data_IF_494487442897
#
_entry.id   IF_494487442897
#
_cell.length_a   1.000
_cell.length_b   1.000
_cell.length_c   1.000
_cell.angle_alpha   90.00
_cell.angle_beta   90.00
_cell.angle_gamma   90.00
#
_symmetry.space_group_name_H-M   'P 1'
#
loop_
_entity.id
_entity.type
_entity.pdbx_description
1 polymer ?
#
# COMPACT_ATOMS: atom_id res chain seq x y z
N UNK A 1 80.20 -11.38 4.76
CA UNK A 1 79.98 -10.21 5.74
C UNK A 1 78.21 -10.78 5.64
N UNK A 2 78.38 -11.06 6.86
CA UNK A 2 77.11 -11.74 7.63
C UNK A 2 76.49 -9.80 8.18
N UNK A 3 75.50 -9.60 7.78
CA UNK A 3 74.64 -8.66 8.10
C UNK A 3 73.86 -9.15 9.43
N UNK A 4 74.46 -8.31 10.77
CA UNK A 4 73.43 -8.41 11.49
C UNK A 4 72.02 -7.67 11.48
N UNK A 5 71.35 -8.30 11.32
CA UNK A 5 69.67 -7.91 11.44
C UNK A 5 69.60 -7.03 12.95
N UNK A 6 69.69 -5.85 13.08
CA UNK A 6 69.11 -5.01 14.12
C UNK A 6 67.98 -5.19 15.16
N UNK A 7 68.36 -5.78 16.43
CA UNK A 7 67.52 -5.82 17.50
C UNK A 7 65.60 -5.29 17.36
N UNK A 8 65.74 -4.14 16.88
CA UNK A 8 64.16 -3.47 16.45
C UNK A 8 63.55 -4.36 15.05
N UNK A 9 64.30 -4.38 14.26
CA UNK A 9 63.81 -4.69 13.05
C UNK A 9 62.39 -6.37 13.34
N UNK A 10 63.23 -7.19 13.81
CA UNK A 10 63.28 -8.64 14.87
C UNK A 10 61.53 -8.40 15.63
N UNK A 11 61.74 -7.66 16.23
CA UNK A 11 60.72 -7.43 17.64
C UNK A 11 59.35 -7.21 16.33
N UNK A 12 59.83 -5.81 15.25
CA UNK A 12 58.35 -5.51 14.23
C UNK A 12 57.60 -7.29 13.27
N UNK A 13 58.59 -7.65 13.13
CA UNK A 13 58.10 -8.93 12.17
C UNK A 13 57.60 -9.79 13.14
N UNK A 14 57.87 -9.87 14.18
CA UNK A 14 57.56 -11.18 15.40
C UNK A 14 55.92 -10.16 15.81
N UNK A 15 55.93 -9.02 16.17
CA UNK A 15 54.82 -8.36 16.64
C UNK A 15 53.66 -8.42 15.41
N UNK A 16 54.16 -8.29 14.18
CA UNK A 16 53.25 -8.40 12.39
C UNK A 16 52.83 -9.66 12.63
N UNK A 17 53.65 -10.84 12.65
CA UNK A 17 52.96 -11.60 12.68
C UNK A 17 52.21 -12.46 13.67
N UNK A 18 52.36 -11.90 14.80
CA UNK A 18 51.31 -12.47 16.47
C UNK A 18 50.23 -11.59 15.50
N UNK A 19 50.00 -10.47 15.10
CA UNK A 19 48.79 -10.24 15.20
C UNK A 19 48.02 -9.87 14.17
N UNK A 20 48.60 -10.70 13.09
CA UNK A 20 47.92 -11.30 12.03
C UNK A 20 47.76 -12.97 12.32
N UNK A 21 48.08 -13.54 12.85
CA UNK A 21 48.01 -14.96 13.62
C UNK A 21 46.46 -15.00 14.33
N UNK A 22 46.85 -13.96 15.42
CA UNK A 22 45.68 -13.64 16.31
C UNK A 22 44.40 -13.21 15.51
N UNK A 23 44.84 -12.51 14.15
CA UNK A 23 43.46 -12.22 13.58
C UNK A 23 42.52 -13.53 12.78
N UNK A 24 43.58 -14.19 12.47
CA UNK A 24 42.98 -15.46 11.63
C UNK A 24 42.16 -16.27 12.83
N UNK A 25 42.83 -16.62 13.78
CA UNK A 25 42.64 -17.37 14.77
C UNK A 25 41.28 -16.98 15.40
N UNK A 26 41.20 -15.64 15.51
CA UNK A 26 39.75 -14.94 15.80
C UNK A 26 38.66 -14.65 14.48
N UNK A 27 39.29 -14.88 12.92
CA UNK A 27 37.86 -15.45 12.17
C UNK A 27 37.83 -16.46 12.52
N UNK A 28 38.79 -17.53 12.49
CA UNK A 28 38.14 -18.79 12.24
C UNK A 28 37.42 -19.41 13.12
N UNK A 29 38.18 -18.94 14.73
CA UNK A 29 36.75 -18.77 15.56
C UNK A 29 35.43 -18.25 15.57
N UNK A 30 35.38 -17.29 14.93
CA UNK A 30 33.82 -16.89 14.98
C UNK A 30 33.02 -17.33 13.55
N UNK A 31 33.81 -18.11 12.71
CA UNK A 31 33.95 -18.91 11.69
C UNK A 31 33.26 -20.41 12.08
N UNK A 32 33.83 -20.80 13.19
CA UNK A 32 33.18 -22.25 13.70
C UNK A 32 31.48 -21.97 14.73
N UNK A 33 31.86 -20.70 15.73
CA UNK A 33 30.73 -20.01 16.81
C UNK A 33 29.52 -20.11 15.53
N UNK A 34 29.50 -19.23 14.37
CA UNK A 34 28.82 -18.97 13.40
C UNK A 34 28.09 -20.71 13.00
N UNK A 35 28.90 -21.35 12.63
CA UNK A 35 28.57 -22.78 11.74
C UNK A 35 28.12 -23.47 12.75
N UNK A 36 28.09 -23.41 14.01
CA UNK A 36 27.54 -24.08 15.13
C UNK A 36 25.97 -23.79 15.88
N UNK A 37 25.81 -22.42 15.95
CA UNK A 37 24.82 -21.76 15.83
C UNK A 37 23.99 -22.11 14.45
N UNK A 38 24.71 -22.21 13.61
CA UNK A 38 23.71 -22.64 12.22
C UNK A 38 22.99 -23.73 12.62
N UNK A 39 24.21 -24.90 13.50
CA UNK A 39 23.63 -26.24 13.61
C UNK A 39 22.73 -26.33 14.76
N UNK A 40 23.11 -25.41 15.44
CA UNK A 40 21.77 -25.57 16.76
C UNK A 40 20.48 -24.60 16.04
N UNK A 41 20.43 -23.98 15.24
CA UNK A 41 19.38 -23.50 14.68
C UNK A 41 18.72 -24.23 14.05
N UNK A 42 19.20 -24.92 13.35
CA UNK A 42 18.69 -26.11 12.48
C UNK A 42 18.11 -27.53 13.51
N UNK A 43 18.62 -27.45 14.23
CA UNK A 43 18.23 -28.70 15.29
C UNK A 43 16.69 -28.11 15.96
N UNK A 44 16.96 -26.93 16.72
CA UNK A 44 15.66 -26.87 17.08
C UNK A 44 14.55 -26.41 16.26
N UNK A 45 14.43 -25.92 15.06
CA UNK A 45 13.23 -25.83 14.45
C UNK A 45 12.78 -27.23 13.75
N UNK A 46 13.75 -27.96 13.50
CA UNK A 46 13.55 -29.46 13.04
C UNK A 46 12.96 -30.43 13.92
N UNK A 47 13.76 -30.39 15.29
CA UNK A 47 13.95 -31.49 16.38
C UNK A 47 12.92 -31.13 17.33
N UNK A 48 13.93 -29.86 18.26
CA UNK A 48 12.93 -29.71 19.36
C UNK A 48 11.67 -28.83 19.28
N UNK A 49 11.32 -28.20 18.10
CA UNK A 49 9.94 -27.40 18.18
C UNK A 49 8.55 -28.79 17.74
N UNK A 50 9.60 -30.10 17.27
CA UNK A 50 8.25 -31.00 16.87
C UNK A 50 8.24 -32.23 18.59
N UNK A 51 8.78 -31.49 19.20
CA UNK A 51 8.95 -32.65 20.94
C UNK A 51 7.54 -32.74 20.86
N UNK A 52 6.63 -33.84 21.54
CA UNK A 52 5.25 -33.81 21.86
C UNK A 52 4.55 -33.00 23.38
N UNK A 53 6.27 -32.78 23.78
CA UNK A 53 6.47 -32.31 25.12
C UNK A 53 6.64 -30.98 24.80
N UNK A 54 5.74 -29.69 24.91
CA UNK A 54 6.16 -28.15 24.08
C UNK A 54 7.06 -27.47 25.40
N UNK A 55 6.83 -28.17 26.64
CA UNK A 55 8.15 -27.88 27.72
C UNK A 55 9.04 -28.43 28.55
N UNK A 56 9.55 -29.68 27.44
CA UNK A 56 10.48 -30.31 27.42
C UNK A 56 11.69 -29.76 28.01
N UNK A 57 12.19 -30.15 29.04
CA UNK A 57 13.87 -29.47 29.78
C UNK A 57 13.57 -27.91 30.29
N UNK A 58 12.40 -27.36 30.30
CA UNK A 58 12.59 -26.02 30.83
C UNK A 58 12.49 -25.35 31.95
N UNK A 59 12.36 -26.49 32.58
CA UNK A 59 12.75 -26.88 34.22
C UNK A 59 14.25 -27.06 34.80
N UNK A 60 14.80 -27.29 33.83
CA UNK A 60 16.11 -28.31 33.94
C UNK A 60 17.37 -27.17 33.60
N UNK A 61 17.82 -26.31 34.29
CA UNK A 61 18.71 -26.03 34.00
C UNK A 61 20.45 -26.25 33.71
N UNK A 62 20.37 -27.42 34.16
CA UNK A 62 21.22 -28.55 33.83
C UNK A 62 21.28 -28.73 31.89
N UNK A 63 20.38 -29.06 31.71
CA UNK A 63 19.69 -30.02 30.21
C UNK A 63 20.75 -29.35 28.93
N UNK A 64 21.07 -29.81 28.34
CA UNK A 64 21.79 -29.47 27.30
C UNK A 64 20.92 -28.34 26.26
N UNK A 65 19.82 -28.47 26.40
CA UNK A 65 18.42 -27.83 26.11
C UNK A 65 18.52 -26.41 27.16
N UNK A 66 18.08 -26.21 27.66
CA UNK A 66 18.75 -25.25 28.65
C UNK A 66 20.16 -24.41 28.38
N UNK A 67 20.70 -25.01 28.36
CA UNK A 67 22.16 -24.45 28.09
C UNK A 67 22.61 -23.55 26.83
N UNK A 68 22.00 -24.57 25.88
CA UNK A 68 21.77 -23.87 24.49
C UNK A 68 21.01 -22.89 23.85
N UNK A 69 20.41 -23.05 24.58
CA UNK A 69 18.85 -22.55 23.70
C UNK A 69 18.16 -21.78 24.31
N UNK A 70 18.25 -21.47 26.09
CA UNK A 70 17.23 -20.55 27.17
C UNK A 70 18.22 -19.32 27.04
N UNK A 71 16.63 -18.39 26.85
CA UNK A 71 17.60 -16.71 27.13
C UNK A 71 18.14 -16.08 27.87
N UNK A 72 18.10 -17.25 29.04
CA UNK A 72 18.80 -16.94 30.49
C UNK A 72 20.28 -17.66 30.30
N UNK A 73 21.06 -18.46 29.14
CA UNK A 73 22.37 -18.85 29.38
C UNK A 73 22.96 -17.65 28.30
N UNK A 74 24.38 -18.04 27.84
CA UNK A 74 25.30 -17.41 26.69
C UNK A 74 24.94 -17.57 25.35
N UNK A 75 25.04 -19.07 25.29
CA UNK A 75 24.67 -19.64 24.37
C UNK A 75 23.61 -19.47 23.22
N UNK A 76 22.28 -19.68 24.21
CA UNK A 76 21.05 -19.18 23.85
C UNK A 76 20.64 -17.88 23.66
N UNK A 77 21.56 -16.95 24.30
CA UNK A 77 21.39 -15.64 23.84
C UNK A 77 21.86 -15.35 22.49
N UNK A 78 23.54 -15.89 22.26
CA UNK A 78 23.65 -15.62 20.95
C UNK A 78 22.75 -16.20 19.72
N UNK A 79 22.67 -17.57 20.70
CA UNK A 79 21.12 -17.80 18.96
C UNK A 79 20.23 -17.25 18.66
N UNK A 80 19.55 -17.14 19.58
CA UNK A 80 18.87 -15.79 19.69
C UNK A 80 18.41 -14.39 18.75
N UNK A 81 19.76 -13.58 19.06
CA UNK A 81 20.61 -13.08 18.23
C UNK A 81 20.60 -13.23 16.55
N UNK A 82 21.05 -13.98 16.59
CA UNK A 82 21.09 -15.23 14.89
C UNK A 82 19.73 -15.37 14.15
N UNK A 83 18.49 -14.77 15.24
CA UNK A 83 17.14 -15.00 14.54
C UNK A 83 16.88 -13.40 13.77
N UNK A 84 16.42 -13.52 12.57
CA UNK A 84 15.59 -12.35 12.12
C UNK A 84 14.71 -12.47 12.28
N UNK A 85 13.48 -11.01 12.27
CA UNK A 85 12.32 -10.70 12.92
C UNK A 85 11.67 -11.88 11.73
N UNK A 86 11.89 -11.81 10.16
CA UNK A 86 10.95 -12.21 9.45
C UNK A 86 11.42 -14.29 9.52
N UNK A 87 12.44 -14.69 10.15
CA UNK A 87 12.53 -15.78 10.16
C UNK A 87 11.84 -16.46 11.35
N UNK A 88 11.42 -15.84 12.21
CA UNK A 88 10.67 -15.62 13.46
C UNK A 88 9.11 -15.70 13.25
N UNK A 89 8.30 -14.64 12.62
CA UNK A 89 7.75 -14.67 11.37
C UNK A 89 7.30 -15.91 10.89
N UNK A 90 8.23 -16.27 9.95
CA UNK A 90 7.92 -17.51 8.76
C UNK A 90 7.41 -18.79 9.28
N UNK A 91 8.65 -18.92 10.82
CA UNK A 91 8.21 -20.00 11.82
C UNK A 91 6.88 -19.99 12.21
N UNK A 92 6.22 -19.14 12.62
CA UNK A 92 4.82 -18.67 12.69
C UNK A 92 3.99 -19.23 12.02
N UNK A 93 4.14 -19.15 11.02
CA UNK A 93 3.59 -19.12 9.39
C UNK A 93 3.46 -20.80 8.59
N UNK A 94 4.59 -21.44 9.36
CA UNK A 94 4.67 -22.63 9.37
C UNK A 94 4.09 -23.55 10.15
N UNK A 95 4.40 -22.98 11.86
CA UNK A 95 3.70 -24.26 12.33
C UNK A 95 2.27 -23.88 12.46
N UNK A 96 1.78 -22.85 11.76
CA UNK A 96 -0.03 -22.75 11.75
C UNK A 96 0.08 -23.64 10.71
N UNK A 97 0.56 -23.59 9.46
CA UNK A 97 0.33 -24.33 8.00
C UNK A 97 0.20 -26.05 8.65
N UNK A 98 0.96 -26.07 9.69
CA UNK A 98 1.19 -27.51 10.05
C UNK A 98 0.04 -28.34 11.05
N UNK A 99 -0.10 -27.28 11.81
CA UNK A 99 -1.84 -27.33 12.97
C UNK A 99 -3.02 -26.96 12.23
N UNK A 100 -3.06 -26.97 10.79
CA UNK A 100 -4.37 -25.90 9.98
C UNK A 100 -4.65 -25.65 10.82
N UNK A 101 -4.60 -24.12 11.72
CA UNK A 101 -4.87 -23.64 12.52
C UNK A 101 -3.94 -22.47 13.08
N UNK A 102 -4.14 -20.84 13.63
CA UNK A 102 -3.56 -20.26 13.86
C UNK A 102 -2.88 -20.41 15.29
N UNK A 103 -1.69 -20.78 15.62
CA UNK A 103 -0.84 -21.51 16.79
C UNK A 103 -1.32 -20.55 18.28
N UNK A 104 -1.93 -21.28 19.22
CA UNK A 104 -1.45 -20.59 20.26
C UNK A 104 -0.07 -20.63 21.16
N UNK A 105 -0.29 -19.56 22.07
CA UNK A 105 1.62 -19.73 23.03
C UNK A 105 1.64 -20.69 23.04
N UNK A 106 0.60 -21.68 24.04
CA UNK A 106 0.61 -23.27 24.12
C UNK A 106 1.16 -24.67 23.27
N UNK A 107 1.16 -24.37 22.33
CA UNK A 107 0.90 -25.39 20.79
C UNK A 107 2.30 -25.10 20.61
N UNK A 108 3.01 -23.82 20.52
CA UNK A 108 4.78 -24.01 19.85
C UNK A 108 5.76 -24.45 21.26
N UNK A 109 6.58 -24.17 20.67
CA UNK A 109 8.09 -24.92 21.67
C UNK A 109 8.48 -23.66 22.52
N UNK A 110 8.74 -23.98 23.77
CA UNK A 110 8.72 -22.94 25.08
C UNK A 110 9.83 -21.92 24.28
N UNK A 111 10.95 -22.53 24.21
CA UNK A 111 12.29 -21.40 23.20
C UNK A 111 11.53 -20.49 22.43
N UNK A 112 11.23 -21.17 21.16
CA UNK A 112 10.33 -20.28 20.45
C UNK A 112 9.21 -19.27 20.92
N UNK A 113 8.45 -19.69 21.95
CA UNK A 113 7.81 -18.62 22.51
C UNK A 113 8.54 -17.63 23.10
N UNK A 114 9.59 -18.04 23.77
CA UNK A 114 10.27 -16.97 24.31
C UNK A 114 11.40 -15.99 23.36
N UNK A 115 11.00 -16.28 22.63
CA UNK A 115 11.82 -15.53 21.04
C UNK A 115 11.02 -14.66 20.91
N UNK A 116 9.88 -15.15 20.53
CA UNK A 116 9.04 -15.00 19.57
C UNK A 116 8.07 -13.31 20.82
N UNK A 117 7.93 -13.56 21.85
CA UNK A 117 7.90 -12.87 23.01
C UNK A 117 8.45 -11.62 22.96
N UNK A 118 9.98 -12.14 23.44
CA UNK A 118 11.35 -11.18 23.58
C UNK A 118 11.36 -10.02 22.04
N UNK A 119 11.13 -10.50 21.18
CA UNK A 119 11.28 -9.68 19.90
C UNK A 119 10.28 -9.30 19.78
N UNK A 120 8.67 -9.61 19.74
CA UNK A 120 7.28 -9.06 19.43
C UNK A 120 6.69 -8.46 20.35
N UNK A 121 7.09 -8.77 21.97
CA UNK A 121 6.10 -8.50 22.65
C UNK A 121 5.50 -9.58 22.93
N UNK A 122 3.82 -8.81 22.51
CA UNK A 122 2.66 -9.54 22.94
C UNK A 122 2.45 -10.61 21.59
N UNK A 123 1.74 -11.93 21.99
CA UNK A 123 1.65 -13.07 20.99
C UNK A 123 0.93 -12.64 20.57
N UNK A 124 -0.36 -11.54 20.58
CA UNK A 124 -1.23 -11.22 19.22
C UNK A 124 -0.58 -10.05 18.28
N UNK A 125 0.20 -9.49 19.05
CA UNK A 125 1.24 -8.71 17.81
C UNK A 125 2.30 -9.07 16.28
N UNK A 126 2.82 -10.64 17.19
CA UNK A 126 3.65 -11.36 16.19
C UNK A 126 2.81 -12.38 15.02
N UNK A 127 1.31 -12.49 16.06
CA UNK A 127 0.87 -12.98 14.87
C UNK A 127 0.04 -12.32 14.00
N UNK A 128 0.02 -10.95 14.51
CA UNK A 128 -0.81 -10.09 13.41
C UNK A 128 0.48 -9.62 12.26
N UNK A 129 1.72 -9.34 12.99
CA UNK A 129 3.10 -8.94 11.44
C UNK A 129 3.24 -10.49 10.80
N UNK A 130 2.78 -11.90 11.53
CA UNK A 130 2.74 -13.05 10.77
C UNK A 130 1.98 -12.99 9.81
N UNK A 131 0.76 -12.19 9.21
CA UNK A 131 -0.23 -12.05 8.47
C UNK A 131 -1.26 -13.16 9.29
N UNK A 132 -1.40 -13.30 10.39
CA UNK A 132 -2.24 -14.46 11.24
C UNK A 132 -3.29 -13.33 12.15
N UNK A 133 -4.48 -14.77 12.21
CA UNK A 133 -5.50 -13.82 13.19
C UNK A 133 -5.00 -14.30 14.25
N UNK A 134 -5.68 -13.19 15.70
CA UNK A 134 -5.35 -12.75 16.41
C UNK A 134 -5.91 -14.23 17.39
N UNK A 135 -7.34 -14.69 16.98
CA UNK A 135 -7.92 -15.96 17.56
C UNK A 135 -6.87 -17.55 16.98
N UNK A 136 -6.01 -17.12 18.28
CA UNK A 136 -5.36 -18.45 18.47
C UNK A 136 -5.99 -19.94 18.91
N UNK A 137 -5.33 -20.87 18.87
CA UNK A 137 -5.66 -22.43 19.28
C UNK A 137 -6.97 -23.19 18.87
N UNK A 138 -7.63 -24.16 19.18
CA UNK A 138 -8.50 -25.18 18.53
C UNK A 138 -9.84 -24.52 18.19
N UNK A 139 -10.15 -23.41 18.48
CA UNK A 139 -11.04 -23.06 18.32
C UNK A 139 -10.81 -21.76 17.30
N UNK A 140 -9.99 -21.47 16.53
CA UNK A 140 -9.54 -20.16 15.84
C UNK A 140 -10.10 -20.55 14.02
N UNK A 141 -10.88 -19.83 13.28
CA UNK A 141 -10.70 -20.61 11.90
C UNK A 141 -9.74 -21.07 11.40
N UNK A 142 -9.83 -22.26 10.71
CA UNK A 142 -9.05 -22.98 9.87
C UNK A 142 -7.96 -22.01 8.71
N UNK A 143 -6.99 -22.44 8.62
CA UNK A 143 -6.19 -21.21 7.41
C UNK A 143 -7.05 -21.57 6.35
N UNK A 144 -7.72 -22.62 5.89
CA UNK A 144 -8.79 -22.82 4.66
C UNK A 144 -9.96 -21.79 4.79
N UNK A 145 -10.19 -21.84 5.95
CA UNK A 145 -11.14 -20.84 6.36
C UNK A 145 -11.34 -19.46 6.05
N UNK A 146 -9.91 -19.06 6.37
CA UNK A 146 -10.07 -17.33 6.29
C UNK A 146 -9.26 -17.01 4.93
N UNK A 147 -8.49 -18.57 4.20
CA UNK A 147 -8.18 -17.81 2.71
C UNK A 147 -9.57 -18.02 2.04
N UNK A 148 -10.36 -18.79 2.33
CA UNK A 148 -11.70 -18.66 1.98
C UNK A 148 -12.52 -17.72 1.83
N UNK A 149 -12.69 -16.77 2.83
CA UNK A 149 -13.02 -15.46 3.48
C UNK A 149 -12.34 -14.47 3.05
N UNK A 150 -10.79 -15.05 2.92
CA UNK A 150 -10.01 -13.22 2.23
C UNK A 150 -10.41 -13.89 0.71
N UNK A 151 -10.66 -15.11 -0.07
CA UNK A 151 -11.01 -15.07 -1.39
C UNK A 151 -12.68 -14.26 -1.65
N UNK A 152 -13.54 -14.57 -0.45
CA UNK A 152 -14.63 -14.18 -0.62
C UNK A 152 -14.99 -12.45 -0.34
N UNK A 153 -14.39 -11.74 0.37
CA UNK A 153 -13.84 -10.67 0.12
C UNK A 153 -13.57 -10.09 -1.05
N UNK A 154 -12.38 -10.44 -1.67
CA UNK A 154 -11.83 -10.06 -2.88
C UNK A 154 -12.58 -10.09 -4.08
N UNK A 155 -13.73 -11.22 -4.32
CA UNK A 155 -14.57 -11.81 -4.89
C UNK A 155 -15.72 -10.25 -4.68
N UNK A 156 -16.25 -9.79 -3.98
CA UNK A 156 -17.07 -8.97 -3.77
C UNK A 156 -16.30 -7.79 -4.08
N UNK A 157 -14.95 -7.21 -3.79
CA UNK A 157 -14.40 -6.27 -4.44
C UNK A 157 -14.20 -6.24 -6.18
N UNK A 158 -14.13 -7.28 -6.36
CA UNK A 158 -14.12 -7.76 -7.68
C UNK A 158 -15.25 -7.19 -8.23
N UNK A 159 -16.79 -7.26 -7.93
CA UNK A 159 -17.81 -7.21 -8.12
C UNK A 159 -18.34 -6.14 -8.43
N UNK A 160 -18.14 -5.14 -7.30
CA UNK A 160 -17.63 -3.57 -7.26
C UNK A 160 -17.42 -3.42 -8.76
N UNK A 161 -15.72 -3.63 -8.78
CA UNK A 161 -15.47 -2.95 -10.01
C UNK A 161 -15.79 -3.55 -10.76
N UNK A 162 -16.57 -4.60 -11.43
CA UNK A 162 -17.28 -4.94 -12.63
C UNK A 162 -18.22 -3.86 -13.00
N UNK A 163 -19.10 -3.94 -11.65
CA UNK A 163 -20.03 -3.32 -11.76
C UNK A 163 -19.93 -1.43 -11.79
N UNK A 164 -19.11 -0.94 -11.72
CA UNK A 164 -18.08 -0.05 -11.60
C UNK A 164 -18.32 0.60 -13.30
N UNK A 165 -17.47 -0.57 -13.89
CA UNK A 165 -17.56 -0.27 -15.41
C UNK A 165 -18.44 -0.78 -16.46
N UNK A 166 -19.23 -1.51 -15.63
CA UNK A 166 -20.77 -1.31 -16.48
C UNK A 166 -21.67 -0.65 -16.27
N UNK A 167 -21.23 0.23 -15.17
CA UNK A 167 -22.44 1.76 -15.12
C UNK A 167 -22.14 3.13 -15.79
N UNK A 168 -19.89 2.53 -16.05
CA UNK A 168 -19.69 3.62 -16.48
C UNK A 168 -19.63 4.81 -15.74
N UNK A 169 -20.03 4.62 -14.40
CA UNK A 169 -19.65 5.52 -13.25
C UNK A 169 -19.32 4.64 -12.16
N UNK A 170 -18.96 5.83 -11.01
CA UNK A 170 -18.71 4.92 -9.38
C UNK A 170 -20.32 4.88 -9.18
N UNK A 171 -20.17 3.59 -8.54
CA UNK A 171 -21.45 2.41 -8.20
C UNK A 171 -21.78 3.19 -7.03
N UNK A 172 -22.96 3.60 -6.62
CA UNK A 172 -23.60 4.37 -4.83
C UNK A 172 -23.72 3.08 -4.31
N UNK A 173 -23.51 2.85 -2.36
CA UNK A 173 -23.83 1.56 -2.24
C UNK A 173 -25.63 1.24 -2.19
N UNK A 174 -26.32 1.91 -2.49
CA UNK A 174 -27.21 1.53 -3.11
C UNK A 174 -27.63 0.80 -4.20
N UNK A 175 -26.62 1.18 -4.76
CA UNK A 175 -26.90 0.12 -6.60
C UNK A 175 -26.21 -1.13 -5.99
N UNK A 176 -25.56 -2.12 -4.94
CA UNK A 176 -25.23 -2.80 -4.64
C UNK A 176 -25.65 -3.27 -3.24
N UNK A 177 -26.57 -3.65 -2.78
CA UNK A 177 -26.84 -3.54 -1.21
C UNK A 177 -26.26 -4.59 -0.99
N UNK A 178 -26.74 -6.28 -1.25
CA UNK A 178 -26.22 -7.50 -1.03
C UNK A 178 -24.28 -7.14 -0.61
N UNK A 179 -23.57 -6.93 -1.87
CA UNK A 179 -22.73 -6.82 -1.54
C UNK A 179 -22.13 -5.62 -0.28
N UNK A 180 -22.76 -4.94 -0.19
CA UNK A 180 -23.04 -3.97 1.12
C UNK A 180 -22.98 -4.92 1.96
N UNK A 181 -23.98 -5.65 2.61
CA UNK A 181 -24.13 -6.37 3.68
C UNK A 181 -23.16 -7.17 4.16
N UNK A 182 -22.25 -7.80 3.21
CA UNK A 182 -21.29 -8.42 3.17
C UNK A 182 -19.84 -7.37 3.89
N UNK A 183 -19.60 -6.87 3.24
CA UNK A 183 -18.55 -5.90 2.90
C UNK A 183 -18.74 -5.24 4.36
N UNK A 184 -19.80 -4.71 4.94
CA UNK A 184 -20.04 -3.81 6.31
C UNK A 184 -19.01 -4.17 7.44
N UNK A 185 -18.94 -5.44 7.43
CA UNK A 185 -18.04 -5.77 8.51
C UNK A 185 -16.09 -5.44 8.24
N UNK A 186 -15.61 -5.47 7.21
CA UNK A 186 -14.70 -5.31 7.15
C UNK A 186 -14.49 -3.92 6.41
N UNK A 187 -15.01 -2.99 5.93
CA UNK A 187 -15.12 -1.54 5.59
C UNK A 187 -16.26 -0.68 6.25
N UNK A 188 -15.84 1.05 6.64
CA UNK A 188 -16.97 1.44 6.87
C UNK A 188 -17.48 2.50 6.13
N UNK A 189 -16.52 3.17 5.27
CA UNK A 189 -16.84 3.90 4.40
C UNK A 189 -16.89 3.59 3.15
N UNK A 190 -18.01 3.79 2.14
CA UNK A 190 -17.88 3.55 0.77
C UNK A 190 -16.96 3.81 -0.23
N UNK A 191 -15.88 4.79 0.12
CA UNK A 191 -14.47 5.33 -0.50
C UNK A 191 -13.69 4.34 -0.46
N UNK A 192 -13.80 3.71 0.77
CA UNK A 192 -12.30 2.50 1.01
C UNK A 192 -12.88 1.54 0.62
N UNK A 193 -14.21 1.21 0.38
CA UNK A 193 -14.00 -0.18 -0.58
C UNK A 193 -13.77 0.35 -1.96
N UNK A 194 -14.70 1.44 -2.71
CA UNK A 194 -13.96 1.31 -4.37
C UNK A 194 -12.46 1.45 -4.51
N UNK A 195 -11.62 2.27 -3.04
CA UNK A 195 -10.31 2.43 -3.16
C UNK A 195 -9.60 0.88 -2.88
N UNK A 196 -10.21 -0.13 -2.44
CA UNK A 196 -9.51 -1.23 -1.78
C UNK A 196 -10.37 -2.33 -3.49
N UNK A 197 -11.17 -1.61 -4.11
CA UNK A 197 -11.66 -2.40 -5.39
C UNK A 197 -10.55 -1.95 -6.60
N UNK A 198 -10.07 -0.61 -6.65
CA UNK A 198 -9.27 -0.65 -7.81
C UNK A 198 -10.06 0.44 -8.54
N UNK A 199 -11.23 0.86 -8.06
CA UNK A 199 -11.94 1.73 -8.98
C UNK A 199 -11.86 3.11 -8.67
N UNK A 200 -11.10 3.76 -9.85
CA UNK A 200 -10.41 4.77 -10.56
C UNK A 200 -10.98 5.36 -11.52
N UNK A 201 -10.65 7.01 -11.72
CA UNK A 201 -11.16 7.82 -12.39
C UNK A 201 -10.65 7.22 -13.94
N UNK A 202 -9.27 6.92 -13.71
CA UNK A 202 -8.68 6.15 -14.99
C UNK A 202 -8.47 5.01 -15.53
N UNK A 203 -9.50 3.65 -14.38
CA UNK A 203 -10.57 2.90 -15.20
C UNK A 203 -11.40 3.15 -15.75
N UNK A 204 -11.97 3.86 -15.55
CA UNK A 204 -13.24 4.18 -16.21
C UNK A 204 -13.26 5.16 -17.26
N UNK A 205 -12.32 5.45 -17.29
CA UNK A 205 -11.63 6.57 -18.85
C UNK A 205 -11.35 5.64 -19.82
N UNK A 206 -10.42 4.34 -19.35
CA UNK A 206 -9.59 3.12 -20.31
C UNK A 206 -11.06 2.28 -20.57
N UNK A 207 -11.77 1.07 -19.87
CA UNK A 207 -12.81 0.51 -19.85
C UNK A 207 -14.01 0.94 -20.09
N UNK A 208 -14.51 2.13 -20.05
CA UNK A 208 -15.82 2.10 -20.46
C UNK A 208 -16.21 3.09 -21.30
N UNK A 209 -15.85 3.90 -22.03
CA UNK A 209 -15.64 5.00 -23.14
C UNK A 209 -15.51 4.15 -24.33
N UNK A 210 -16.37 4.60 -25.48
CA UNK A 210 -16.31 4.33 -27.06
C UNK A 210 -17.18 5.30 -27.97
N UNK A 211 -16.25 5.24 -29.24
CA UNK A 211 -17.09 5.93 -30.01
C UNK A 211 -17.77 5.49 -30.77
N UNK A 212 -18.74 6.44 -30.97
CA UNK A 212 -19.98 6.05 -31.84
C UNK A 212 -20.33 6.18 -33.03
N UNK A 213 -19.86 5.93 -34.44
CA UNK A 213 -19.57 6.51 -35.50
C UNK A 213 -20.60 6.99 -36.23
N UNK A 214 -21.68 6.80 -36.11
CA UNK A 214 -22.81 7.22 -36.75
C UNK A 214 -23.94 8.05 -35.88
N UNK A 215 -23.40 8.72 -35.03
CA UNK A 215 -24.38 9.91 -34.08
C UNK A 215 -25.17 10.86 -34.96
N UNK A 216 -26.14 10.71 -34.65
CA UNK A 216 -27.68 11.33 -35.48
C UNK A 216 -27.17 12.82 -35.22
N UNK A 217 -27.61 13.50 -36.32
CA UNK A 217 -27.31 14.84 -36.32
C UNK A 217 -28.19 15.66 -34.80
N UNK A 218 -28.87 15.47 -34.60
CA UNK A 218 -29.57 16.23 -33.13
C UNK A 218 -28.98 16.12 -32.29
N UNK A 219 -28.43 14.94 -31.52
CA UNK A 219 -27.13 14.81 -30.54
C UNK A 219 -25.74 15.55 -30.87
N UNK A 220 -25.27 15.40 -32.40
CA UNK A 220 -23.99 16.21 -32.40
C UNK A 220 -24.16 17.61 -32.11
N UNK A 221 -25.46 18.11 -32.67
CA UNK A 221 -25.51 19.47 -32.50
C UNK A 221 -25.78 19.89 -30.61
N UNK A 222 -26.43 18.62 -29.89
CA UNK A 222 -26.11 18.50 -28.19
C UNK A 222 -24.78 18.54 -27.78
N UNK A 223 -24.10 17.40 -28.42
CA UNK A 223 -22.60 17.63 -28.29
C UNK A 223 -21.51 18.67 -28.70
N UNK A 224 -22.02 19.34 -29.77
CA UNK A 224 -21.20 20.44 -29.68
C UNK A 224 -21.82 21.85 -28.46
N UNK A 225 -23.08 21.92 -28.21
CA UNK A 225 -23.34 22.82 -27.26
C UNK A 225 -22.43 22.49 -25.84
N UNK A 226 -22.89 21.08 -25.69
CA UNK A 226 -21.93 20.95 -24.50
C UNK A 226 -20.25 21.23 -24.24
N UNK A 227 -19.73 21.04 -25.51
CA UNK A 227 -18.31 21.85 -25.44
C UNK A 227 -18.54 23.48 -25.61
N UNK A 228 -18.82 23.78 -26.40
CA UNK A 228 -19.29 25.09 -26.31
C UNK A 228 -19.11 25.90 -24.93
N UNK A 229 -19.88 25.20 -24.09
CA UNK A 229 -20.08 25.10 -22.43
C UNK A 229 -18.54 24.80 -22.06
N UNK A 230 -18.28 24.34 -21.99
CA UNK A 230 -16.73 23.85 -21.84
C UNK A 230 -15.70 24.55 -21.75
N UNK A 231 -15.80 25.08 -23.39
CA UNK A 231 -15.18 26.23 -23.72
C UNK A 231 -15.01 27.52 -22.94
N UNK A 232 -16.67 27.65 -22.64
CA UNK A 232 -16.82 28.97 -21.72
C UNK A 232 -16.28 28.60 -20.31
N UNK A 233 -16.56 27.46 -20.12
CA UNK A 233 -16.03 27.70 -18.31
C UNK A 233 -14.47 27.41 -18.34
N UNK A 234 -13.79 27.04 -19.44
CA UNK A 234 -12.54 26.27 -19.45
C UNK A 234 -12.24 25.38 -18.82
N UNK A 235 -13.53 24.42 -18.34
CA UNK A 235 -12.99 22.92 -17.98
C UNK A 235 -14.59 22.19 -18.56
N UNK A 236 -14.42 20.94 -18.58
CA UNK A 236 -15.38 20.29 -18.81
C UNK A 236 -16.60 20.13 -17.75
N UNK A 237 -17.87 20.47 -18.24
CA UNK A 237 -19.00 20.58 -17.46
C UNK A 237 -19.68 19.66 -16.67
N UNK A 238 -19.58 19.53 -15.60
CA UNK A 238 -20.57 18.89 -14.27
C UNK A 238 -21.89 18.56 -14.40
N UNK A 239 -22.55 17.91 -13.82
CA UNK A 239 -24.01 17.78 -14.15
C UNK A 239 -24.76 18.76 -13.99
N UNK A 240 -24.58 19.78 -13.29
CA UNK A 240 -25.26 20.81 -13.02
C UNK A 240 -25.05 22.13 -13.64
N UNK A 241 -23.80 22.29 -14.86
CA UNK A 241 -23.18 23.20 -16.09
C UNK A 241 -24.36 23.08 -16.94
N UNK A 242 -25.16 22.02 -17.47
CA UNK A 242 -26.08 21.38 -18.42
C UNK A 242 -27.27 21.49 -18.23
N UNK A 243 -28.13 21.61 -18.90
CA UNK A 243 -29.42 22.06 -19.04
C UNK A 243 -29.92 20.06 -18.88
N UNK A 244 -30.82 19.81 -17.95
CA UNK A 244 -31.40 18.31 -17.54
C UNK A 244 -31.61 17.75 -18.63
N UNK A 245 -32.59 18.14 -19.91
CA UNK A 245 -33.38 17.20 -20.78
C UNK A 245 -32.38 17.09 -21.82
N UNK A 246 -31.10 18.40 -22.25
CA UNK A 246 -30.27 17.99 -23.13
C UNK A 246 -29.32 16.70 -22.68
N UNK A 247 -29.28 16.60 -20.98
CA UNK A 247 -28.07 15.97 -20.29
C UNK A 247 -28.54 14.43 -20.53
N UNK A 248 -29.85 14.34 -20.10
CA UNK A 248 -30.70 12.85 -20.44
C UNK A 248 -30.78 12.43 -21.42
N UNK A 249 -31.01 13.14 -22.52
CA UNK A 249 -31.16 12.50 -23.61
C UNK A 249 -29.50 12.22 -24.29
N UNK A 250 -28.43 12.97 -23.67
CA UNK A 250 -27.56 12.47 -24.19
C UNK A 250 -26.58 11.05 -23.76
N UNK A 251 -26.98 11.10 -22.16
CA UNK A 251 -27.04 9.69 -21.19
C UNK A 251 -27.52 8.08 -21.61
N UNK A 252 -29.00 8.93 -22.82
CA UNK A 252 -29.90 7.77 -22.82
C UNK A 252 -29.43 7.39 -24.45
N UNK A 253 -28.54 8.44 -25.13
CA UNK A 253 -27.59 7.88 -26.25
C UNK A 253 -26.37 7.49 -26.40
N UNK A 254 -25.67 8.26 -25.06
CA UNK A 254 -24.62 7.66 -25.24
C UNK A 254 -23.83 6.67 -23.68
N UNK A 255 -25.09 6.09 -23.54
CA UNK A 255 -24.99 4.96 -22.51
C UNK A 255 -24.77 6.14 -21.40
N UNK A 256 -23.88 6.34 -21.43
CA UNK A 256 -23.30 7.39 -19.93
C UNK A 256 -22.85 9.18 -19.88
N UNK A 257 -22.89 9.76 -18.83
CA UNK A 257 -21.90 11.40 -19.24
C UNK A 257 -20.84 10.98 -19.60
N UNK A 258 -20.33 10.27 -19.23
CA UNK A 258 -18.69 10.03 -19.56
C UNK A 258 -18.38 9.95 -20.81
N UNK A 259 -19.33 9.18 -21.42
CA UNK A 259 -19.01 8.61 -23.02
C UNK A 259 -19.71 9.48 -23.83
N UNK A 260 -20.49 10.57 -23.47
CA UNK A 260 -20.85 11.84 -24.27
C UNK A 260 -19.98 12.89 -24.14
N UNK A 261 -19.38 13.57 -22.88
CA UNK A 261 -18.10 13.70 -22.88
C UNK A 261 -16.95 13.22 -23.98
N UNK A 262 -16.88 11.67 -23.67
CA UNK A 262 -15.32 11.16 -24.43
C UNK A 262 -16.31 11.42 -26.38
N UNK A 263 -17.46 11.82 -26.61
CA UNK A 263 -17.60 11.64 -27.80
C UNK A 263 -17.28 12.85 -28.57
N UNK A 264 -17.18 14.03 -27.92
CA UNK A 264 -16.21 15.70 -28.10
C UNK A 264 -14.70 15.65 -27.83
N UNK A 265 -14.13 14.62 -27.07
CA UNK A 265 -12.49 14.14 -26.36
C UNK A 265 -12.68 14.99 -25.34
N UNK A 266 -13.69 14.96 -24.68
CA UNK A 266 -13.77 15.85 -23.11
C UNK A 266 -13.95 13.80 -22.38
N UNK A 267 -13.07 14.55 -21.18
CA UNK A 267 -13.30 13.79 -19.78
C UNK A 267 -13.86 14.34 -18.58
N UNK A 268 -14.82 13.29 -17.76
CA UNK A 268 -15.90 14.04 -16.46
C UNK A 268 -15.00 14.88 -15.57
N UNK A 269 -15.53 15.86 -15.07
CA UNK A 269 -14.65 16.21 -13.95
C UNK A 269 -14.80 14.88 -12.61
N UNK A 270 -13.64 14.52 -11.73
CA UNK A 270 -13.76 13.75 -11.12
C UNK A 270 -13.57 14.35 -9.73
N UNK A 271 -14.70 13.79 -8.65
CA UNK A 271 -13.81 14.07 -7.01
C UNK A 271 -12.48 13.82 -6.87
N UNK A 272 -12.11 14.43 -5.84
CA UNK A 272 -10.57 14.42 -5.73
C UNK A 272 -11.24 12.84 -4.48
N UNK A 273 -12.13 13.06 -4.06
CA UNK A 273 -12.08 11.86 -2.81
C UNK A 273 -14.02 11.40 -2.92
N UNK A 274 -14.60 10.41 -3.84
CA UNK A 274 -15.35 10.52 -3.86
C UNK A 274 -16.05 9.28 -3.12
N UNK A 275 -17.25 10.03 -2.57
CA UNK A 275 -17.83 9.29 -1.05
C UNK A 275 -17.01 9.25 0.22
N UNK A 276 -16.37 10.17 0.41
CA UNK A 276 -15.38 10.29 1.77
C UNK A 276 -15.99 9.95 2.68
N UNK A 277 -17.32 10.39 3.14
CA UNK A 277 -18.37 10.82 3.95
C UNK A 277 -19.47 9.95 4.02
N UNK A 278 -19.28 8.85 2.76
CA UNK A 278 -20.52 7.97 2.87
C UNK A 278 -20.25 6.34 3.25
N UNK A 279 -21.33 6.28 3.90
CA UNK A 279 -20.97 5.20 4.86
C UNK A 279 -21.46 4.08 3.96
N UNK A 280 -21.12 2.52 3.86
CA UNK A 280 -21.66 1.65 3.39
C UNK A 280 -22.89 1.45 3.33
N UNK A 281 -23.29 1.26 4.60
CA UNK A 281 -24.47 1.05 5.23
C UNK A 281 -25.52 2.80 4.47
N UNK A 282 -25.95 2.70 3.30
CA UNK A 282 -26.41 3.78 2.78
C UNK A 282 -27.68 4.25 3.72
N UNK A 283 -28.37 3.58 4.49
CA UNK A 283 -29.30 3.52 5.13
C UNK A 283 -29.15 4.87 5.81
N UNK A 284 -28.05 5.12 6.75
CA UNK A 284 -27.43 6.10 7.76
C UNK A 284 -28.23 6.99 7.25
N UNK A 285 -28.61 7.92 8.48
CA UNK A 285 -29.22 9.67 8.16
C UNK A 285 -27.96 10.28 7.64
N UNK A 286 -26.78 10.03 8.18
CA UNK A 286 -25.48 10.85 7.77
C UNK A 286 -25.36 10.88 6.61
N UNK A 287 -25.38 9.57 5.39
CA UNK A 287 -25.64 9.87 4.20
C UNK A 287 -26.47 11.00 3.61
N UNK A 288 -27.21 11.72 4.26
CA UNK A 288 -28.31 12.86 3.45
C UNK A 288 -27.35 14.10 3.66
N UNK A 289 -26.68 14.10 3.77
CA UNK A 289 -25.83 15.39 3.56
C UNK A 289 -26.03 15.93 2.21
N UNK A 290 -25.99 16.99 1.92
CA UNK A 290 -25.93 17.39 0.50
C UNK A 290 -24.39 17.60 0.19
N UNK A 291 -24.54 17.68 -1.81
CA UNK A 291 -22.83 17.42 -2.07
C UNK A 291 -22.54 18.70 -1.90
N UNK A 292 -21.37 18.53 -1.51
CA UNK A 292 -20.52 19.82 -1.38
C UNK A 292 -20.49 20.67 -3.11
N UNK A 293 -21.32 21.51 -3.19
CA UNK A 293 -21.24 22.41 -4.35
C UNK A 293 -20.12 23.32 -4.41
N UNK A 294 -19.08 23.00 -5.68
CA UNK A 294 -17.38 23.54 -5.39
C UNK A 294 -16.55 22.80 -6.07
N UNK A 295 -15.56 23.38 -6.88
CA UNK A 295 -14.45 22.94 -7.94
C UNK A 295 -13.20 22.68 -7.01
N UNK A 296 -13.21 23.05 -5.73
CA UNK A 296 -11.97 23.06 -5.13
C UNK A 296 -11.90 21.53 -4.88
N UNK A 297 -12.90 20.88 -4.78
CA UNK A 297 -12.57 19.36 -4.41
C UNK A 297 -12.93 18.17 -5.56
N UNK A 298 -12.42 18.80 -6.82
CA UNK A 298 -12.50 18.37 -8.16
C UNK A 298 -11.39 18.23 -8.80
N UNK A 299 -11.29 16.96 -9.70
CA UNK A 299 -9.54 16.68 -10.54
C UNK A 299 -10.21 17.51 -11.96
N UNK A 300 -9.77 17.95 -12.87
CA UNK A 300 -10.33 18.62 -14.17
C UNK A 300 -8.74 19.08 -15.10
N UNK A 301 -8.94 18.54 -16.24
CA UNK A 301 -8.02 19.05 -17.59
C UNK A 301 -8.52 20.44 -17.84
N UNK A 302 -8.17 21.71 -17.78
CA UNK A 302 -8.31 23.26 -18.36
C UNK A 302 -8.01 22.70 -19.60
N UNK A 303 -9.37 23.20 -20.15
CA UNK A 303 -8.82 23.51 -22.10
C UNK A 303 -8.61 24.85 -22.65
N UNK A 304 -8.39 25.63 -22.06
CA UNK A 304 -8.31 26.90 -22.63
C UNK A 304 -6.73 27.63 -21.69
N UNK A 305 -5.47 26.58 -22.03
CA UNK A 305 -4.40 26.99 -21.50
C UNK A 305 -3.55 28.07 -22.62
N UNK A 306 -3.76 29.32 -22.18
CA UNK A 306 -2.72 29.91 -23.07
C UNK A 306 -0.84 29.64 -23.06
N UNK A 307 -0.57 29.97 -24.24
CA UNK A 307 1.07 29.74 -24.56
C UNK A 307 2.03 30.08 -23.84
N UNK A 308 1.61 30.99 -22.38
CA UNK A 308 2.50 31.52 -21.09
C UNK A 308 2.19 30.31 -20.37
N UNK A 309 0.73 29.70 -20.64
CA UNK A 309 0.23 28.42 -19.12
C UNK A 309 1.39 27.62 -19.81
N UNK A 310 1.10 27.24 -20.94
CA UNK A 310 1.65 25.90 -21.35
C UNK A 310 2.75 25.84 -21.13
N UNK A 311 4.14 27.04 -21.41
CA UNK A 311 5.31 27.19 -20.95
C UNK A 311 5.63 26.63 -19.40
N UNK A 312 4.89 26.97 -18.51
CA UNK A 312 5.18 26.83 -17.20
C UNK A 312 4.88 25.44 -16.91
N UNK A 313 3.83 24.99 -17.52
CA UNK A 313 3.22 23.36 -17.63
C UNK A 313 4.58 22.63 -17.59
N UNK A 314 5.77 23.30 -19.36
CA UNK A 314 6.53 22.32 -19.66
C UNK A 314 7.77 22.37 -18.67
N UNK A 315 7.94 23.27 -18.05
CA UNK A 315 8.76 23.60 -16.76
C UNK A 315 8.31 22.65 -15.73
N UNK A 316 7.43 22.67 -14.99
CA UNK A 316 6.76 21.24 -14.16
C UNK A 316 6.92 19.95 -14.60
N UNK A 317 6.66 19.86 -15.99
CA UNK A 317 6.80 18.87 -16.37
C UNK A 317 8.26 18.25 -16.24
N UNK A 318 10.00 19.26 -16.59
CA UNK A 318 10.80 18.76 -16.68
C UNK A 318 11.37 18.52 -15.39
N UNK A 319 10.89 19.65 -14.03
CA UNK A 319 11.04 19.25 -12.97
C UNK A 319 10.60 18.09 -12.61
N UNK A 320 9.57 17.61 -12.99
CA UNK A 320 9.11 16.51 -12.34
C UNK A 320 10.14 15.19 -12.69
N UNK A 321 10.85 15.30 -14.28
CA UNK A 321 11.72 14.10 -14.72
C UNK A 321 12.41 14.24 -14.21
N UNK A 322 13.34 15.83 -13.48
CA UNK A 322 14.50 15.61 -13.03
C UNK A 322 14.71 15.07 -11.25
N UNK A 323 13.34 15.42 -10.96
CA UNK A 323 13.50 15.22 -9.29
C UNK A 323 12.93 13.33 -9.11
N UNK A 324 12.29 13.05 -10.39
CA UNK A 324 11.71 11.81 -10.59
C UNK A 324 10.39 11.64 -8.89
N UNK A 325 10.05 12.40 -8.43
CA UNK A 325 8.95 12.30 -7.76
C UNK A 325 7.88 13.47 -8.19
N UNK A 326 6.96 13.68 -7.87
CA UNK A 326 6.09 14.56 -7.79
C UNK A 326 6.29 16.10 -7.33
N UNK A 327 6.33 16.80 -7.89
CA UNK A 327 7.09 17.99 -7.42
C UNK A 327 6.10 18.78 -6.11
N UNK A 328 6.68 19.16 -4.82
CA UNK A 328 6.00 19.90 -4.08
C UNK A 328 5.65 21.44 -4.59
N UNK A 329 4.33 22.21 -3.80
CA UNK A 329 4.13 23.66 -4.74
C UNK A 329 5.38 24.01 -3.98
N UNK A 330 6.40 24.33 -2.96
CA UNK A 330 7.71 24.93 -2.98
C UNK A 330 8.55 24.89 -3.60
N UNK A 331 8.55 23.80 -4.66
CA UNK A 331 9.84 23.69 -5.48
C UNK A 331 9.88 24.53 -6.68
N UNK A 332 9.09 25.33 -6.94
CA UNK A 332 8.57 26.28 -7.91
C UNK A 332 8.83 27.64 -7.65
N UNK A 333 8.93 28.69 -8.46
CA UNK A 333 9.16 29.71 -8.22
C UNK A 333 7.44 30.29 -7.95
N UNK A 334 7.80 31.26 -7.10
CA UNK A 334 6.40 31.57 -6.16
C UNK A 334 5.65 31.99 -7.24
N UNK A 335 5.97 32.73 -8.49
CA UNK A 335 5.40 33.45 -9.53
C UNK A 335 4.64 32.49 -10.42
N UNK A 336 5.73 31.06 -10.87
CA UNK A 336 4.47 29.93 -11.56
C UNK A 336 4.31 29.27 -10.70
N UNK A 337 4.31 29.03 -9.62
CA UNK A 337 3.23 28.25 -8.43
C UNK A 337 1.69 29.19 -8.23
N UNK A 338 2.31 30.30 -8.21
CA UNK A 338 0.83 31.41 -8.11
C UNK A 338 -0.03 31.58 -9.82
N UNK A 339 0.43 31.31 -10.56
CA UNK A 339 -0.03 31.37 -11.91
C UNK A 339 -1.03 29.84 -11.95
N UNK A 340 -0.04 28.75 -12.35
CA UNK A 340 -0.46 27.59 -12.29
C UNK A 340 -1.70 27.08 -11.19
N UNK A 341 -1.55 27.81 -10.10
CA UNK A 341 -2.86 27.49 -8.82
C UNK A 341 -4.02 28.04 -9.51
N UNK A 342 -3.61 29.85 -9.78
CA UNK A 342 -5.06 30.98 -10.39
C UNK A 342 -5.59 29.77 -11.83
N UNK A 343 -4.91 29.06 -12.59
CA UNK A 343 -5.07 28.85 -13.76
C UNK A 343 -6.15 27.67 -13.37
N UNK A 344 -5.63 26.32 -12.93
CA UNK A 344 -5.99 25.14 -12.30
C UNK A 344 -7.15 25.22 -11.12
N UNK A 345 -7.08 26.01 -10.43
CA UNK A 345 -7.88 26.54 -9.15
C UNK A 345 -7.20 25.22 -8.06
N UNK A 346 -6.04 24.65 -7.93
CA UNK A 346 -5.54 24.09 -6.88
C UNK A 346 -4.52 23.51 -7.77
N UNK A 347 -3.12 23.33 -6.91
CA UNK A 347 -2.10 22.79 -7.57
C UNK A 347 -1.92 21.42 -7.82
N UNK A 348 -2.75 20.42 -6.90
CA UNK A 348 -3.48 18.86 -7.60
C UNK A 348 -3.57 19.13 -8.76
N UNK A 349 -4.60 19.85 -8.94
CA UNK A 349 -5.17 20.04 -10.40
C UNK A 349 -3.45 20.36 -11.51
N UNK A 350 -3.07 21.16 -11.15
CA UNK A 350 -1.82 21.81 -12.05
C UNK A 350 -0.55 20.27 -12.69
N UNK A 351 -0.66 19.39 -11.21
CA UNK A 351 0.02 18.16 -11.26
C UNK A 351 -0.87 17.34 -11.99
N UNK A 352 -1.68 17.23 -12.56
CA UNK A 352 -3.02 16.59 -12.66
C UNK A 352 -3.20 17.03 -14.47
N UNK A 353 -2.88 18.47 -15.04
CA UNK A 353 -2.49 18.56 -16.14
C UNK A 353 -1.14 17.91 -16.78
N UNK A 354 -0.23 17.38 -16.03
CA UNK A 354 0.55 16.90 -16.92
C UNK A 354 0.75 15.20 -16.43
N UNK A 355 -0.36 14.76 -15.87
CA UNK A 355 -0.99 12.81 -15.83
C UNK A 355 -0.17 12.57 -14.37
N UNK A 356 0.13 13.55 -13.51
CA UNK A 356 0.69 12.33 -12.05
C UNK A 356 -0.52 12.53 -11.42
N UNK A 357 -0.77 11.50 -10.58
CA UNK A 357 -1.75 11.06 -10.22
C UNK A 357 -1.71 11.49 -8.37
N UNK A 358 -3.35 12.14 -8.05
CA UNK A 358 -3.11 12.60 -6.83
C UNK A 358 -2.44 11.74 -5.57
N UNK A 359 -2.74 10.53 -5.71
CA UNK A 359 -2.34 9.40 -4.81
C UNK A 359 -0.90 9.70 -4.32
N UNK A 360 0.03 9.73 -5.53
CA UNK A 360 1.52 9.47 -5.47
C UNK A 360 2.15 11.00 -4.57
N UNK A 361 1.50 11.91 -5.11
CA UNK A 361 1.42 13.61 -4.28
C UNK A 361 1.31 13.46 -3.12
N UNK A 362 0.26 12.58 -2.60
CA UNK A 362 -0.14 13.08 -1.18
C UNK A 362 0.39 11.91 -0.51
N UNK A 363 1.27 10.76 -0.85
CA UNK A 363 2.14 10.10 -0.61
C UNK A 363 3.47 10.80 -0.52
N UNK A 364 4.26 11.45 -1.39
CA UNK A 364 5.22 12.42 -0.75
C UNK A 364 4.67 13.43 0.09
N UNK A 365 3.99 14.13 0.03
CA UNK A 365 3.53 15.18 1.19
C UNK A 365 3.31 14.76 2.16
N UNK A 366 2.97 13.65 2.92
CA UNK A 366 2.69 12.64 3.77
C UNK A 366 4.03 12.47 4.70
N UNK A 367 5.20 11.74 3.73
CA UNK A 367 6.55 12.16 3.99
C UNK A 367 7.08 12.98 3.98
N UNK A 368 7.15 14.36 3.18
CA UNK A 368 7.74 15.41 3.72
C UNK A 368 7.01 16.06 4.85
N UNK A 369 5.76 15.78 5.12
CA UNK A 369 5.76 16.49 6.84
C UNK A 369 6.06 15.60 7.83
N UNK A 370 6.37 14.54 7.79
CA UNK A 370 6.81 13.70 8.68
C UNK A 370 8.35 13.67 8.84
N UNK A 371 9.18 14.34 7.81
CA UNK A 371 10.85 14.85 8.18
C UNK A 371 10.57 16.25 8.14
N UNK A 372 9.37 17.46 8.39
CA UNK A 372 9.70 18.30 8.87
C UNK A 372 9.31 19.84 7.96
N UNK A 373 9.63 19.07 6.57
CA UNK A 373 9.61 20.13 5.24
C UNK A 373 8.35 20.62 5.32
#
# INVERSE_FOLDING_TARGET
MAKQIKPTEKRAVTLLCYSFFRFCDMEEGKLIAERETTQYKQYLLTVLCRQPDKKYHMGNRDSSVWQHYALGSKDGKMLYESFSEEELLQFLRDIARELNHTPSQKEVFWVMREYIKRRFGKWPYALRLAGLSTAAGKGGASMEAQDAAEAHKNALLQQVREKAIQLGRFPHPGDMPQVCADLKKHYKLWAEVLKAAGVTPQLLNEKCVYKIEDLEPEYLAMLEEVKACAYKLGRSPAHGDVEPSLKKALITRCGSWRNALFQIGLRPVAAKNPFQNIYIDYRKSENRHSHTAGTQGCLYKVLNLHDEDKAMFAELSALYREIGRPPLSRELPKEIRSRLHKVCGSWVNALYQIDIKPEEYYKILKEAKAHGE
#
